data_IF_599591148361
#
_entry.id   IF_599591148361
#
_cell.length_a   1.000
_cell.length_b   1.000
_cell.length_c   1.000
_cell.angle_alpha   90.00
_cell.angle_beta   90.00
_cell.angle_gamma   90.00
#
_symmetry.space_group_name_H-M   'P 1'
#
loop_
_entity.id
_entity.type
_entity.pdbx_description
1 polymer ?
#
# COMPACT_ATOMS: atom_id res chain seq x y z
N UNK A 1 16.15 12.83 -24.77
CA UNK A 1 16.24 12.74 -23.20
C UNK A 1 17.45 13.19 -22.88
N UNK A 2 19.04 13.21 -23.22
CA UNK A 2 19.61 13.55 -22.99
C UNK A 2 19.56 15.33 -22.71
N UNK A 3 18.81 15.85 -23.35
CA UNK A 3 18.63 17.58 -23.34
C UNK A 3 17.27 17.94 -21.97
N UNK A 4 16.68 16.57 -22.87
CA UNK A 4 15.03 16.61 -21.31
C UNK A 4 14.97 15.22 -20.89
N UNK A 5 16.16 15.40 -19.62
CA UNK A 5 16.24 14.20 -18.37
C UNK A 5 15.05 13.98 -17.40
N UNK A 6 14.18 13.31 -17.58
CA UNK A 6 12.88 13.31 -16.50
C UNK A 6 13.24 13.49 -15.32
N UNK A 7 14.40 13.64 -14.68
CA UNK A 7 14.84 13.69 -13.38
C UNK A 7 16.45 15.00 -13.36
N UNK A 8 15.85 15.99 -12.45
CA UNK A 8 17.50 17.08 -12.44
C UNK A 8 18.26 16.37 -11.91
N UNK A 9 19.17 16.69 -12.79
CA UNK A 9 20.87 15.87 -11.93
C UNK A 9 21.70 14.99 -12.77
N UNK A 10 20.45 14.24 -13.20
CA UNK A 10 21.12 13.06 -14.23
C UNK A 10 21.62 13.63 -15.57
N UNK A 11 23.27 13.11 -15.26
CA UNK A 11 23.76 13.38 -16.23
C UNK A 11 23.77 12.56 -17.54
N UNK A 12 23.73 12.99 -18.65
CA UNK A 12 24.11 12.54 -20.33
C UNK A 12 24.27 11.08 -20.05
N UNK A 13 23.68 9.94 -19.78
CA UNK A 13 23.63 8.74 -20.05
C UNK A 13 23.56 8.36 -21.19
N UNK A 14 24.74 8.04 -21.88
CA UNK A 14 24.50 7.16 -23.07
C UNK A 14 23.29 6.24 -22.93
N UNK A 15 21.87 6.85 -23.47
CA UNK A 15 20.95 5.49 -23.65
C UNK A 15 21.37 4.00 -24.83
N UNK A 16 21.45 3.39 -24.16
CA UNK A 16 21.29 2.07 -24.94
C UNK A 16 21.11 1.78 -25.87
N UNK A 17 21.24 1.02 -27.39
CA UNK A 17 20.28 1.10 -28.59
C UNK A 17 19.18 0.65 -28.01
N UNK A 18 18.27 0.91 -28.95
CA UNK A 18 17.37 0.14 -28.19
C UNK A 18 16.93 -0.82 -29.04
N UNK A 19 16.22 -1.59 -28.49
CA UNK A 19 16.34 -3.27 -28.88
C UNK A 19 14.89 -3.56 -29.28
N UNK A 20 13.97 -3.88 -29.62
CA UNK A 20 12.31 -4.11 -29.68
C UNK A 20 12.44 -5.92 -29.63
N UNK A 21 12.85 -6.64 -29.25
CA UNK A 21 12.95 -7.96 -29.02
C UNK A 21 11.74 -8.93 -29.50
N UNK A 22 10.63 -8.28 -29.80
CA UNK A 22 9.11 -8.78 -29.24
C UNK A 22 8.98 -9.43 -27.68
N UNK A 23 7.35 -9.77 -27.85
CA UNK A 23 6.52 -9.83 -26.12
C UNK A 23 7.44 -11.55 -25.84
N UNK A 24 7.36 -12.31 -26.31
CA UNK A 24 7.87 -13.68 -25.87
C UNK A 24 9.36 -13.43 -25.08
N UNK A 25 10.45 -13.05 -25.64
CA UNK A 25 11.90 -12.53 -25.04
C UNK A 25 11.64 -11.67 -23.68
N UNK A 26 10.65 -11.06 -23.88
CA UNK A 26 10.62 -9.93 -22.80
C UNK A 26 9.92 -10.61 -21.52
N UNK A 27 8.95 -11.35 -21.77
CA UNK A 27 8.15 -12.13 -20.74
C UNK A 27 8.99 -13.42 -19.93
N UNK A 28 9.95 -14.07 -20.98
CA UNK A 28 10.84 -14.78 -20.08
C UNK A 28 11.98 -14.27 -19.44
N UNK A 29 12.63 -12.91 -20.05
CA UNK A 29 13.32 -12.13 -19.10
C UNK A 29 12.38 -12.04 -17.58
N UNK A 30 11.40 -11.57 -17.98
CA UNK A 30 10.79 -10.66 -16.51
C UNK A 30 10.38 -11.88 -15.44
N UNK A 31 10.22 -13.41 -16.00
CA UNK A 31 9.91 -14.15 -15.32
C UNK A 31 10.88 -14.57 -14.58
N UNK A 32 12.05 -14.94 -15.01
CA UNK A 32 13.31 -15.04 -14.84
C UNK A 32 14.21 -14.23 -13.84
N UNK A 33 13.90 -13.25 -13.87
CA UNK A 33 14.05 -11.67 -13.49
C UNK A 33 13.45 -12.06 -11.97
N UNK A 34 12.16 -12.02 -12.11
CA UNK A 34 11.47 -12.43 -10.64
C UNK A 34 11.70 -13.53 -9.81
N UNK A 35 11.58 -15.04 -10.52
CA UNK A 35 12.47 -15.71 -9.97
C UNK A 35 13.55 -15.58 -9.49
N UNK A 36 14.39 -14.73 -9.92
CA UNK A 36 15.86 -14.70 -9.49
C UNK A 36 15.56 -13.73 -8.21
N UNK A 37 14.68 -13.03 -7.87
CA UNK A 37 14.27 -11.97 -6.79
C UNK A 37 13.83 -12.85 -5.71
N UNK A 38 12.53 -13.66 -5.82
CA UNK A 38 12.30 -14.63 -5.37
C UNK A 38 13.11 -15.80 -4.66
N UNK A 39 14.01 -16.11 -5.34
CA UNK A 39 15.47 -16.63 -4.68
C UNK A 39 16.13 -15.79 -3.40
N UNK A 40 16.46 -15.02 -4.15
CA UNK A 40 17.56 -13.70 -3.53
C UNK A 40 17.01 -13.62 -2.26
N UNK A 41 15.59 -13.34 -2.17
CA UNK A 41 14.75 -13.00 -0.63
C UNK A 41 14.46 -13.99 0.14
N UNK A 42 14.85 -15.33 -0.51
CA UNK A 42 15.13 -16.67 0.00
C UNK A 42 16.08 -16.61 0.61
N UNK A 43 17.28 -16.62 0.06
CA UNK A 43 18.84 -16.69 0.54
C UNK A 43 19.17 -15.71 1.64
N UNK A 44 18.45 -14.47 1.60
CA UNK A 44 18.48 -13.22 2.36
C UNK A 44 18.37 -13.33 3.89
N UNK A 45 16.95 -14.14 3.98
CA UNK A 45 16.31 -14.79 5.06
C UNK A 45 16.96 -15.52 6.04
N UNK A 46 18.08 -16.28 5.58
CA UNK A 46 18.73 -17.14 6.27
C UNK A 46 20.07 -16.56 6.35
N UNK A 47 20.54 -15.67 6.01
CA UNK A 47 21.91 -14.31 5.57
C UNK A 47 21.76 -13.88 7.31
N UNK A 48 23.76 -14.24 7.84
CA UNK A 48 23.81 -12.89 8.96
C UNK A 48 23.43 -11.55 8.86
N UNK A 49 22.49 -11.31 10.26
CA UNK A 49 22.29 -9.48 9.86
C UNK A 49 23.54 -8.56 10.24
N UNK A 50 23.62 -7.80 8.99
CA UNK A 50 25.15 -7.02 8.60
C UNK A 50 24.46 -5.80 7.93
N UNK A 51 24.89 -4.92 7.91
CA UNK A 51 25.12 -3.54 6.72
C UNK A 51 25.04 -4.08 5.24
N UNK A 52 25.74 -4.80 5.03
CA UNK A 52 25.79 -5.93 3.26
C UNK A 52 24.68 -6.73 2.62
N UNK A 53 24.08 -7.05 4.11
CA UNK A 53 22.46 -8.15 4.05
C UNK A 53 21.72 -7.20 3.64
N UNK A 54 21.61 -6.13 4.62
CA UNK A 54 20.63 -4.98 4.66
C UNK A 54 20.69 -4.68 2.98
N UNK A 55 21.46 -3.38 2.57
CA UNK A 55 21.81 -3.09 1.54
C UNK A 55 21.38 -3.93 0.26
N UNK A 56 22.14 -5.58 0.37
CA UNK A 56 21.30 -6.42 -0.76
C UNK A 56 20.00 -6.61 -0.77
N UNK A 57 19.36 -6.68 0.17
CA UNK A 57 17.58 -6.82 0.74
C UNK A 57 16.78 -5.37 0.00
N UNK A 58 17.45 -3.75 0.36
CA UNK A 58 16.88 -3.42 -0.78
C UNK A 58 16.93 -2.67 -2.43
N UNK A 59 18.78 -3.08 -2.42
CA UNK A 59 18.33 -3.49 -3.82
C UNK A 59 17.43 -4.61 -4.14
N UNK A 60 17.26 -5.67 -3.88
CA UNK A 60 16.30 -6.78 -4.36
C UNK A 60 14.65 -6.06 -4.63
N UNK A 61 14.55 -5.62 -3.24
CA UNK A 61 13.30 -4.56 -2.90
C UNK A 61 12.94 -3.83 -4.40
N UNK A 62 13.95 -3.27 -4.60
CA UNK A 62 14.15 -1.91 -5.38
C UNK A 62 13.54 -2.49 -7.28
N UNK A 63 14.54 -4.07 -7.15
CA UNK A 63 14.08 -4.44 -8.65
C UNK A 63 13.05 -5.28 -8.19
N UNK A 64 12.71 -6.14 -7.43
CA UNK A 64 10.95 -6.29 -7.40
C UNK A 64 9.53 -5.25 -7.35
N UNK A 65 9.84 -4.22 -6.86
CA UNK A 65 9.20 -2.56 -7.38
C UNK A 65 9.48 -2.37 -9.01
N UNK A 66 10.21 -2.47 -9.44
CA UNK A 66 10.78 -1.96 -10.57
C UNK A 66 9.82 -3.32 -11.83
N UNK A 67 10.30 -4.62 -11.47
CA UNK A 67 9.71 -5.85 -12.17
C UNK A 67 8.00 -5.47 -12.23
N UNK A 68 7.63 -5.35 -11.19
CA UNK A 68 5.93 -5.10 -10.83
C UNK A 68 5.73 -3.97 -11.59
N UNK A 69 5.79 -2.97 -11.29
CA UNK A 69 5.83 -1.70 -12.41
C UNK A 69 5.92 -2.13 -13.92
N UNK A 70 6.75 -3.29 -13.92
CA UNK A 70 7.03 -3.19 -16.01
C UNK A 70 5.78 -4.60 -15.89
N UNK A 71 5.66 -5.45 -15.40
CA UNK A 71 4.68 -6.46 -15.80
C UNK A 71 3.03 -5.64 -15.60
N UNK A 72 3.36 -4.91 -14.05
CA UNK A 72 1.29 -4.15 -15.05
C UNK A 72 1.70 -3.09 -16.40
N UNK A 73 2.45 -2.53 -16.55
CA UNK A 73 2.60 -1.64 -17.77
C UNK A 73 2.58 -2.63 -18.96
N UNK A 74 3.25 -3.80 -18.94
CA UNK A 74 3.09 -4.93 -19.62
C UNK A 74 1.79 -5.34 -20.23
N UNK A 75 1.32 -5.35 -19.39
CA UNK A 75 -0.53 -6.34 -19.43
C UNK A 75 -1.34 -5.06 -19.35
N UNK A 76 -1.09 -3.25 -19.19
CA UNK A 76 -2.01 -2.43 -19.64
C UNK A 76 -1.52 -2.27 -21.45
N UNK A 77 -0.61 -2.82 -21.67
CA UNK A 77 0.10 -2.07 -23.27
C UNK A 77 -0.12 -3.06 -23.94
N UNK A 78 0.04 -4.65 -23.90
CA UNK A 78 0.42 -5.81 -24.09
C UNK A 78 -0.37 -5.88 -25.70
N UNK A 79 -1.47 -5.52 -25.55
CA UNK A 79 -2.75 -6.00 -26.73
C UNK A 79 -2.07 -4.56 -27.93
N UNK A 80 -1.80 -3.31 -27.06
CA UNK A 80 -1.85 -2.35 -28.14
C UNK A 80 0.16 -2.54 -28.82
N UNK A 81 0.90 -3.69 -28.04
CA UNK A 81 2.24 -3.78 -28.39
C UNK A 81 2.14 -4.79 -29.78
N UNK A 82 1.07 -5.26 -29.57
CA UNK A 82 0.72 -6.95 -30.43
C UNK A 82 -0.06 -6.88 -31.57
N UNK A 83 -0.85 -5.14 -31.78
CA UNK A 83 -1.07 -4.72 -32.51
C UNK A 83 -0.51 -4.39 -33.87
N UNK A 84 -0.14 -5.01 -34.83
CA UNK A 84 -0.01 -4.75 -36.41
C UNK A 84 -1.00 -3.37 -36.93
N UNK A 85 -1.01 -2.36 -36.28
CA UNK A 85 -1.70 -1.22 -36.68
C UNK A 85 -1.28 -0.23 -37.77
N UNK A 86 -1.37 -0.51 -38.79
CA UNK A 86 -1.29 0.21 -40.14
C UNK A 86 -2.54 1.19 -40.58
N UNK A 87 -2.12 2.67 -39.55
CA UNK A 87 -2.70 3.49 -40.44
C UNK A 87 -2.52 4.48 -41.81
N UNK A 88 -3.84 4.37 -42.39
CA UNK A 88 -3.31 4.63 -43.79
C UNK A 88 -4.11 6.07 -43.61
N UNK A 89 -3.63 6.83 -44.22
CA UNK A 89 -3.72 8.71 -44.32
C UNK A 89 -4.74 9.06 -46.10
N UNK A 90 -4.48 8.16 -46.62
CA UNK A 90 -5.52 8.55 -48.04
C UNK A 90 -6.41 9.37 -48.13
N UNK A 91 -7.52 9.61 -47.02
CA UNK A 91 -8.67 10.16 -46.89
C UNK A 91 -8.04 11.39 -46.86
N UNK A 92 -7.57 11.70 -45.60
CA UNK A 92 -6.74 12.52 -45.04
C UNK A 92 -5.70 13.22 -46.12
N UNK A 93 -5.41 12.96 -46.81
CA UNK A 93 -4.57 13.31 -47.49
C UNK A 93 -5.25 14.11 -48.90
N UNK A 94 -6.33 12.87 -49.19
CA UNK A 94 -7.62 14.30 -50.22
C UNK A 94 -8.24 14.80 -49.98
N UNK A 95 -8.39 15.18 -48.82
CA UNK A 95 -8.89 16.36 -47.83
C UNK A 95 -7.63 17.81 -48.04
N UNK A 96 -6.56 16.91 -47.79
CA UNK A 96 -5.27 18.03 -47.61
C UNK A 96 -5.51 18.57 -48.83
N UNK A 97 -5.31 17.74 -50.01
CA UNK A 97 -4.59 18.10 -51.32
C UNK A 97 -5.97 19.04 -52.19
N UNK A 98 -6.95 18.94 -51.61
CA UNK A 98 -8.18 19.80 -52.24
C UNK A 98 -8.27 20.93 -51.78
N UNK A 99 -7.57 21.14 -50.50
CA UNK A 99 -7.44 22.87 -49.84
C UNK A 99 -6.88 23.43 -50.80
N UNK A 100 -7.54 25.09 -50.91
CA UNK A 100 -6.77 25.87 -51.46
C UNK A 100 -5.20 26.09 -51.01
N UNK A 101 -4.39 26.32 -51.66
CA UNK A 101 -3.21 26.97 -51.70
C UNK A 101 -2.80 27.77 -50.53
N UNK A 102 -3.87 28.80 -49.89
CA UNK A 102 -3.69 29.84 -48.53
C UNK A 102 -4.02 29.28 -47.82
N UNK A 103 -5.21 28.54 -48.13
CA UNK A 103 -5.68 27.03 -47.15
C UNK A 103 -4.58 26.30 -46.58
N UNK A 104 -3.73 25.59 -47.32
CA UNK A 104 -2.58 24.76 -47.03
C UNK A 104 -1.57 25.16 -46.17
N UNK A 105 -1.20 26.38 -46.26
CA UNK A 105 -0.39 26.99 -45.51
C UNK A 105 -0.93 27.34 -43.54
N UNK A 106 -2.06 27.16 -43.78
CA UNK A 106 -3.04 27.85 -42.95
C UNK A 106 -3.35 26.07 -41.88
N UNK A 107 -4.10 25.24 -42.27
CA UNK A 107 -4.70 24.12 -42.03
C UNK A 107 -4.26 23.19 -42.63
N UNK A 108 -2.64 22.99 -42.86
CA UNK A 108 -1.81 21.60 -43.39
C UNK A 108 -2.03 20.67 -42.57
N UNK A 109 -2.21 19.71 -42.72
CA UNK A 109 -1.93 18.31 -41.90
C UNK A 109 -1.60 16.90 -42.60
N UNK A 110 -0.71 17.39 -43.55
CA UNK A 110 0.27 16.74 -44.51
C UNK A 110 1.19 15.62 -43.40
N UNK A 111 1.28 14.27 -42.86
CA UNK A 111 2.00 14.08 -41.57
C UNK A 111 3.45 13.87 -42.41
N UNK A 112 3.61 14.11 -43.73
CA UNK A 112 5.09 13.98 -44.23
C UNK A 112 5.35 15.17 -44.42
N UNK A 113 5.02 16.72 -44.49
CA UNK A 113 6.17 17.73 -44.18
C UNK A 113 6.29 17.99 -42.98
N UNK A 114 6.01 17.26 -41.58
CA UNK A 114 6.14 17.57 -40.38
C UNK A 114 7.58 17.22 -40.10
N UNK A 115 8.58 17.80 -39.54
CA UNK A 115 10.14 17.55 -39.28
C UNK A 115 9.37 17.33 -37.63
N UNK A 116 10.04 15.65 -37.79
CA UNK A 116 9.92 14.61 -36.95
C UNK A 116 10.86 14.40 -35.75
N UNK A 117 12.39 15.43 -36.35
CA UNK A 117 13.29 15.10 -35.12
C UNK A 117 12.85 16.70 -34.65
N UNK A 118 12.82 18.32 -34.88
CA UNK A 118 12.02 18.73 -34.06
C UNK A 118 10.99 18.43 -33.36
N UNK A 119 10.01 17.70 -34.07
CA UNK A 119 8.70 17.34 -33.12
C UNK A 119 8.96 17.05 -32.46
N UNK A 120 9.97 15.49 -32.13
CA UNK A 120 10.51 14.37 -30.82
C UNK A 120 11.19 15.37 -29.76
N UNK A 121 12.09 16.13 -30.51
CA UNK A 121 12.88 16.74 -29.02
C UNK A 121 12.36 17.81 -28.85
N UNK A 122 11.79 18.89 -29.73
CA UNK A 122 11.50 20.41 -28.81
C UNK A 122 10.26 20.59 -28.28
N UNK A 123 8.90 19.09 -28.99
CA UNK A 123 7.93 19.64 -28.51
C UNK A 123 7.39 18.09 -27.78
N UNK A 124 7.59 16.64 -28.45
CA UNK A 124 7.06 15.75 -27.62
C UNK A 124 8.16 15.42 -26.07
N UNK A 125 9.42 15.34 -26.59
CA UNK A 125 9.92 15.19 -25.03
C UNK A 125 9.78 16.20 -24.44
N UNK A 126 9.90 17.15 -24.31
CA UNK A 126 9.49 18.27 -23.61
C UNK A 126 7.64 18.34 -22.90
N UNK A 127 7.13 17.53 -23.77
CA UNK A 127 5.62 17.71 -23.17
C UNK A 127 5.47 16.63 -21.91
N UNK A 128 6.10 15.23 -22.78
CA UNK A 128 6.50 13.97 -21.51
C UNK A 128 7.04 14.24 -20.10
N UNK A 129 8.12 14.74 -20.70
CA UNK A 129 8.96 15.02 -19.60
C UNK A 129 8.84 16.46 -18.60
N UNK A 130 7.88 17.15 -18.67
CA UNK A 130 8.34 18.68 -18.09
C UNK A 130 7.14 17.93 -17.05
N UNK A 131 5.67 17.81 -17.23
CA UNK A 131 5.39 17.59 -16.15
C UNK A 131 5.64 16.49 -15.04
N UNK A 132 6.19 15.52 -15.76
CA UNK A 132 6.50 14.38 -14.89
C UNK A 132 7.76 15.25 -13.85
N UNK A 133 8.48 15.94 -14.42
CA UNK A 133 9.82 16.59 -13.37
C UNK A 133 8.83 17.97 -12.59
N UNK A 134 7.52 18.40 -13.19
CA UNK A 134 7.00 19.32 -12.79
C UNK A 134 6.23 18.46 -10.71
N UNK A 135 6.09 17.39 -11.31
CA UNK A 135 5.14 16.01 -10.32
C UNK A 135 6.55 16.03 -9.31
N UNK A 136 7.57 15.64 -9.94
CA UNK A 136 8.86 15.32 -8.55
C UNK A 136 9.22 16.68 -7.97
N UNK A 137 9.82 17.95 -8.65
CA UNK A 137 9.60 18.83 -7.86
C UNK A 137 8.43 19.19 -7.01
N UNK A 138 7.29 19.62 -7.11
CA UNK A 138 6.36 19.30 -6.20
C UNK A 138 6.54 18.41 -5.08
N UNK A 139 6.76 17.05 -5.31
CA UNK A 139 6.84 15.99 -4.38
C UNK A 139 8.02 16.45 -3.58
N UNK A 140 9.49 16.45 -4.14
CA UNK A 140 10.33 17.46 -3.54
C UNK A 140 10.00 18.60 -2.47
N UNK A 141 9.81 19.58 -2.78
CA UNK A 141 8.76 20.61 -1.74
C UNK A 141 8.15 20.28 -1.22
N UNK A 142 7.22 19.61 -1.14
CA UNK A 142 6.23 18.84 -0.25
C UNK A 142 6.73 17.62 0.89
N UNK A 143 8.40 17.03 0.48
CA UNK A 143 8.65 15.92 1.39
C UNK A 143 9.94 17.09 2.21
N UNK A 144 10.20 18.16 1.90
CA UNK A 144 11.06 19.84 2.33
C UNK A 144 9.84 20.22 3.56
N UNK A 145 8.62 20.21 3.20
CA UNK A 145 7.43 20.74 3.90
C UNK A 145 6.96 19.73 5.04
N UNK A 146 6.79 18.51 4.58
CA UNK A 146 6.39 17.80 5.72
C UNK A 146 7.69 17.21 6.37
N UNK A 147 9.01 17.38 6.76
CA UNK A 147 9.48 17.95 7.92
C UNK A 147 9.48 18.63 8.82
N UNK A 148 8.32 19.72 8.34
CA UNK A 148 7.88 21.30 9.20
C UNK A 148 6.52 20.87 9.30
N UNK A 149 6.40 19.81 10.53
CA UNK A 149 5.01 19.94 11.10
C UNK A 149 4.79 20.89 12.11
N UNK A 150 3.66 22.12 11.51
CA UNK A 150 2.57 22.90 12.45
C UNK A 150 2.31 21.48 13.08
N UNK A 151 2.41 22.05 14.38
CA UNK A 151 2.18 20.99 15.70
C UNK A 151 0.60 20.96 15.95
N UNK A 152 -0.31 20.04 16.28
CA UNK A 152 -1.46 19.92 16.18
C UNK A 152 -1.78 20.90 17.08
N UNK A 153 -3.06 21.76 16.32
CA UNK A 153 -3.61 22.62 17.55
C UNK A 153 -4.74 22.15 18.64
N UNK A 154 -3.88 22.23 20.02
CA UNK A 154 -4.79 22.10 21.27
C UNK A 154 -6.22 22.60 20.68
N UNK A 155 -7.28 21.38 21.40
CA UNK A 155 -8.82 21.25 21.25
C UNK A 155 -8.87 21.07 22.61
N UNK A 156 -9.98 21.33 22.61
CA UNK A 156 -10.77 20.77 24.25
C UNK A 156 -10.99 19.25 23.90
N UNK A 157 -10.49 18.79 25.30
CA UNK A 157 -10.60 17.43 25.35
C UNK A 157 -11.76 16.66 25.12
N UNK A 158 -12.03 15.45 24.18
CA UNK A 158 -13.11 15.38 23.69
C UNK A 158 -13.71 15.38 22.78
N UNK A 159 -13.24 16.68 22.13
CA UNK A 159 -14.36 17.80 20.64
C UNK A 159 -13.64 17.12 19.57
N UNK A 160 -12.12 16.73 19.48
CA UNK A 160 -11.97 16.15 18.25
C UNK A 160 -11.34 14.50 18.80
N UNK A 161 -11.43 13.43 17.56
CA UNK A 161 -10.84 12.49 17.12
C UNK A 161 -9.56 12.35 16.24
N UNK A 162 -8.79 10.95 16.65
CA UNK A 162 -8.11 10.78 15.67
C UNK A 162 -7.96 9.02 15.64
N UNK A 163 -8.42 8.72 14.53
CA UNK A 163 -8.98 7.34 14.16
C UNK A 163 -7.33 6.58 13.37
N UNK A 164 -6.99 5.44 13.70
CA UNK A 164 -5.66 5.14 13.35
C UNK A 164 -6.54 3.04 12.63
N UNK A 165 -5.92 3.18 11.34
CA UNK A 165 -6.10 1.90 10.78
C UNK A 165 -4.67 1.20 11.92
N UNK A 166 -4.80 -0.35 11.65
CA UNK A 166 -3.70 -0.98 11.97
C UNK A 166 -2.56 -1.72 11.16
N UNK A 167 -3.34 -2.36 10.41
CA UNK A 167 -2.24 -3.38 9.73
C UNK A 167 -1.95 -2.12 8.13
N UNK A 168 -0.58 -2.00 8.50
CA UNK A 168 -0.02 -1.05 6.89
C UNK A 168 -0.24 -0.15 7.80
N UNK A 169 -0.82 0.85 8.18
CA UNK A 169 -0.74 2.16 8.98
C UNK A 169 0.07 2.12 10.54
N UNK A 170 -0.59 1.84 11.14
CA UNK A 170 0.59 1.55 12.80
C UNK A 170 1.99 0.65 12.51
N UNK A 171 1.15 -0.62 12.46
CA UNK A 171 1.97 -1.58 12.49
C UNK A 171 2.21 -2.55 11.19
N UNK A 172 3.29 -2.72 10.52
CA UNK A 172 3.62 -3.49 8.78
C UNK A 172 3.69 -4.96 9.04
N UNK A 173 2.21 -5.19 9.09
CA UNK A 173 1.89 -7.17 8.97
C UNK A 173 0.70 -7.10 8.23
N UNK A 174 0.78 -7.95 7.85
CA UNK A 174 -1.08 -8.86 7.53
C UNK A 174 -1.48 -10.00 8.30
N UNK A 175 -2.27 -10.10 8.01
CA UNK A 175 -3.49 -10.64 8.88
C UNK A 175 -3.04 -12.19 9.02
N UNK A 176 -2.44 -12.84 7.69
CA UNK A 176 -1.99 -14.44 8.12
C UNK A 176 -1.33 -14.08 8.64
N UNK A 177 0.09 -13.72 8.65
CA UNK A 177 1.82 -13.28 9.02
C UNK A 177 1.21 -13.19 10.74
N UNK A 178 0.24 -12.44 11.57
CA UNK A 178 -0.20 -11.98 12.34
C UNK A 178 -1.26 -13.63 13.51
N UNK A 179 -1.97 -14.48 11.99
CA UNK A 179 -2.37 -15.83 12.50
C UNK A 179 -1.77 -16.83 12.54
N UNK A 180 -0.52 -16.63 11.81
CA UNK A 180 0.54 -17.80 11.95
C UNK A 180 1.21 -17.60 13.75
N UNK A 181 1.53 -16.32 13.73
CA UNK A 181 2.57 -15.71 14.73
C UNK A 181 1.67 -16.18 15.81
N UNK A 182 0.59 -15.89 16.11
CA UNK A 182 -0.55 -17.09 17.14
C UNK A 182 -0.74 -18.06 17.67
N UNK A 183 -0.82 -18.45 16.38
CA UNK A 183 -1.52 -19.69 15.93
C UNK A 183 -0.28 -20.93 16.27
N UNK A 184 0.95 -20.92 15.34
CA UNK A 184 2.01 -21.86 15.69
C UNK A 184 2.79 -22.07 16.99
N UNK A 185 2.76 -21.53 18.06
CA UNK A 185 3.34 -21.65 18.82
C UNK A 185 2.56 -22.84 20.04
N UNK A 186 1.60 -22.95 19.31
CA UNK A 186 0.48 -23.69 20.67
C UNK A 186 0.25 -25.15 19.90
N UNK A 187 0.93 -25.02 18.81
CA UNK A 187 0.84 -26.57 18.40
C UNK A 187 2.00 -27.12 17.97
N UNK A 188 2.10 -28.71 17.87
CA UNK A 188 3.44 -29.28 17.87
C UNK A 188 3.72 -29.56 16.67
N UNK A 189 4.73 -29.83 16.32
CA UNK A 189 6.06 -30.11 15.12
C UNK A 189 5.32 -30.27 14.09
N UNK A 190 4.47 -31.41 14.02
CA UNK A 190 3.80 -32.29 13.14
C UNK A 190 2.49 -31.36 12.96
N UNK A 191 1.54 -31.04 14.02
CA UNK A 191 0.25 -29.98 13.50
C UNK A 191 0.96 -28.67 12.47
N UNK A 192 2.23 -28.09 12.90
CA UNK A 192 2.81 -26.81 12.78
C UNK A 192 2.79 -27.25 11.40
N UNK A 193 3.40 -28.35 10.88
CA UNK A 193 3.67 -28.58 9.15
C UNK A 193 2.54 -28.75 9.01
N UNK A 194 1.80 -29.53 9.47
CA UNK A 194 0.23 -29.47 8.67
C UNK A 194 -0.59 -28.35 8.53
N UNK A 195 -0.60 -27.26 9.62
CA UNK A 195 -1.05 -26.24 9.44
C UNK A 195 -0.61 -25.13 8.49
N UNK A 196 0.67 -24.83 8.37
CA UNK A 196 1.21 -24.33 7.50
C UNK A 196 0.89 -24.70 5.56
N UNK A 197 1.39 -26.33 5.22
CA UNK A 197 0.40 -26.28 4.50
C UNK A 197 -0.74 -26.26 4.16
N UNK A 198 -1.24 -26.32 4.87
CA UNK A 198 -3.20 -26.11 5.05
C UNK A 198 -3.51 -24.07 4.41
N UNK A 199 -2.49 -23.68 4.91
CA UNK A 199 -2.46 -22.20 4.88
C UNK A 199 -2.12 -21.94 2.93
N UNK A 200 -0.97 -22.65 2.76
CA UNK A 200 -0.26 -22.48 1.55
C UNK A 200 -1.20 -23.04 0.81
N UNK A 201 -2.02 -23.80 0.54
CA UNK A 201 -2.66 -24.61 -0.13
C UNK A 201 -4.06 -23.71 -0.03
N UNK A 202 -4.09 -22.79 0.77
CA UNK A 202 -5.84 -21.93 0.98
C UNK A 202 -5.47 -20.74 0.44
N UNK A 203 -3.63 -20.24 0.08
CA UNK A 203 -3.79 -19.04 0.08
C UNK A 203 -3.91 -18.30 -1.37
N UNK A 204 -4.11 -19.05 -2.15
CA UNK A 204 -5.02 -18.50 -3.55
C UNK A 204 -6.25 -17.84 -3.26
N UNK A 205 -7.34 -18.46 -2.59
CA UNK A 205 -8.54 -18.68 -2.59
C UNK A 205 -8.18 -17.21 -1.57
N UNK A 206 -7.76 -16.88 -0.21
CA UNK A 206 -7.06 -15.83 0.66
C UNK A 206 -6.93 -14.56 -0.08
N UNK A 207 -6.18 -15.04 -1.47
CA UNK A 207 -5.85 -13.81 -2.39
C UNK A 207 -7.42 -12.98 -3.05
N UNK A 208 -8.11 -14.25 -3.32
CA UNK A 208 -8.90 -13.79 -4.40
C UNK A 208 -10.42 -13.33 -3.17
N UNK A 209 -10.19 -13.66 -2.04
CA UNK A 209 -11.53 -13.33 -1.29
C UNK A 209 -10.85 -11.70 -0.84
N UNK A 210 -9.99 -11.65 -0.71
CA UNK A 210 -9.01 -10.32 -0.20
C UNK A 210 -9.06 -9.38 -1.34
N UNK A 211 -9.24 -9.45 -2.84
CA UNK A 211 -9.72 -8.67 -3.27
C UNK A 211 -11.37 -8.30 -3.89
N UNK A 212 -12.29 -9.29 -3.36
CA UNK A 212 -13.29 -9.33 -3.47
C UNK A 212 -14.02 -8.55 -2.34
N UNK A 213 -13.94 -9.35 -0.86
CA UNK A 213 -14.54 -8.60 -0.18
C UNK A 213 -13.60 -8.81 1.45
N UNK A 214 -12.75 -7.79 1.84
CA UNK A 214 -11.80 -7.93 2.74
C UNK A 214 -12.70 -8.77 4.19
N UNK A 215 -14.13 -8.39 4.62
CA UNK A 215 -14.78 -8.76 5.46
C UNK A 215 -15.07 -10.02 4.96
N UNK A 216 -15.34 -11.36 4.55
CA UNK A 216 -14.69 -12.14 3.84
C UNK A 216 -13.94 -12.97 4.18
N UNK A 217 -12.83 -12.22 3.32
CA UNK A 217 -11.55 -12.68 3.93
C UNK A 217 -11.18 -13.05 5.44
N UNK A 218 -11.65 -11.88 5.85
CA UNK A 218 -11.22 -11.81 7.71
C UNK A 218 -12.06 -13.00 8.01
N UNK A 219 -13.26 -13.27 7.53
CA UNK A 219 -14.09 -14.20 8.40
C UNK A 219 -13.98 -15.36 8.25
N UNK A 220 -12.89 -15.88 6.63
CA UNK A 220 -12.39 -17.54 6.57
C UNK A 220 -10.80 -17.39 7.56
N UNK A 221 -10.09 -16.29 7.47
CA UNK A 221 -8.98 -16.90 8.03
C UNK A 221 -9.47 -16.84 9.73
N UNK A 222 -10.40 -16.11 10.65
CA UNK A 222 -10.51 -16.52 11.75
C UNK A 222 -11.24 -17.61 12.18
N UNK A 223 -11.79 -18.52 11.19
CA UNK A 223 -12.33 -19.38 10.98
C UNK A 223 -11.44 -20.61 11.60
N UNK A 224 -10.35 -20.50 11.37
CA UNK A 224 -9.21 -21.12 11.96
C UNK A 224 -8.83 -21.06 13.25
N UNK A 225 -9.27 -19.82 13.82
CA UNK A 225 -9.10 -19.99 15.54
C UNK A 225 -10.03 -21.34 16.29
N UNK A 226 -11.02 -21.70 15.54
CA UNK A 226 -12.21 -22.63 15.86
C UNK A 226 -11.31 -23.74 16.84
N UNK A 227 -11.00 -23.99 17.65
CA UNK A 227 -10.86 -25.06 19.03
C UNK A 227 -9.70 -24.26 19.79
N UNK A 228 -9.17 -23.17 19.46
CA UNK A 228 -8.21 -22.67 20.33
C UNK A 228 -8.75 -21.71 21.56
N UNK A 229 -8.15 -21.68 23.03
CA UNK A 229 -8.83 -21.23 23.75
C UNK A 229 -8.16 -19.44 23.88
N UNK A 230 -8.87 -18.89 23.92
CA UNK A 230 -9.04 -17.25 24.35
C UNK A 230 -7.57 -17.00 25.06
N UNK A 231 -7.58 -17.41 26.33
CA UNK A 231 -6.80 -17.33 27.40
C UNK A 231 -5.60 -17.55 27.38
N UNK A 232 -5.22 -18.69 26.02
CA UNK A 232 -4.00 -18.87 25.53
C UNK A 232 -3.70 -17.93 24.58
N UNK A 233 -4.54 -17.40 23.51
CA UNK A 233 -3.72 -16.88 22.90
C UNK A 233 -3.31 -15.38 23.15
N UNK A 234 -4.27 -15.35 24.08
CA UNK A 234 -4.04 -13.80 25.23
C UNK A 234 -2.53 -13.69 25.84
N UNK A 235 -2.17 -14.96 26.27
CA UNK A 235 -0.74 -15.38 26.97
C UNK A 235 0.49 -15.40 26.07
N UNK A 236 0.15 -15.74 24.66
CA UNK A 236 0.69 -16.03 23.81
C UNK A 236 1.33 -14.65 23.58
N UNK A 237 0.34 -13.75 23.42
CA UNK A 237 0.66 -12.48 22.77
C UNK A 237 1.68 -11.42 24.00
N UNK A 238 1.07 -11.00 25.26
CA UNK A 238 1.88 -11.08 26.27
C UNK A 238 3.44 -11.71 26.52
N UNK A 239 3.38 -12.93 26.45
CA UNK A 239 4.37 -13.22 26.53
C UNK A 239 5.50 -13.46 25.20
N UNK A 240 5.12 -13.48 24.57
CA UNK A 240 6.02 -14.45 23.43
C UNK A 240 6.23 -13.14 21.91
N UNK A 241 4.62 -12.37 21.59
CA UNK A 241 4.41 -11.83 20.76
C UNK A 241 4.78 -10.16 21.21
N UNK A 242 4.17 -9.88 22.54
CA UNK A 242 4.37 -7.89 22.43
C UNK A 242 5.69 -8.00 21.89
N UNK A 243 6.76 -8.15 21.81
CA UNK A 243 8.15 -7.38 21.37
C UNK A 243 8.41 -7.52 19.79
N UNK A 244 7.61 -8.70 19.14
CA UNK A 244 7.66 -8.81 18.17
C UNK A 244 6.90 -7.90 17.61
N UNK A 245 5.43 -8.04 18.00
CA UNK A 245 4.89 -6.53 17.60
C UNK A 245 5.27 -5.11 17.25
N UNK A 246 5.95 -4.75 18.54
CA UNK A 246 6.32 -3.33 19.22
C UNK A 246 7.82 -3.16 17.89
N UNK A 247 8.70 -4.04 17.78
CA UNK A 247 9.39 -4.07 16.45
C UNK A 247 9.08 -3.78 14.81
N UNK A 248 8.14 -4.35 14.83
CA UNK A 248 6.94 -3.90 13.42
C UNK A 248 5.99 -2.61 13.71
N UNK A 249 5.72 -1.71 14.80
CA UNK A 249 5.48 -0.49 15.03
C UNK A 249 6.38 0.59 14.18
N UNK A 250 5.20 1.35 13.80
CA UNK A 250 5.89 2.66 13.58
C UNK A 250 6.39 3.46 14.49
N UNK A 251 7.67 4.08 14.78
CA UNK A 251 8.10 4.59 15.48
C UNK A 251 7.19 6.17 15.09
N UNK A 252 7.01 6.98 14.45
CA UNK A 252 6.41 7.90 13.52
C UNK A 252 4.59 7.71 13.89
N UNK A 253 4.06 6.46 14.24
CA UNK A 253 2.71 6.27 14.35
C UNK A 253 2.56 6.39 15.91
N UNK A 254 3.63 6.33 16.80
CA UNK A 254 3.73 6.15 17.95
C UNK A 254 3.93 7.81 18.06
N UNK A 255 4.59 8.37 17.65
CA UNK A 255 4.88 9.81 18.17
C UNK A 255 3.76 10.62 17.45
N UNK A 256 3.00 10.06 16.17
CA UNK A 256 1.69 10.78 15.72
C UNK A 256 0.56 10.82 16.57
N UNK A 257 0.47 9.69 17.31
CA UNK A 257 -0.61 9.21 18.22
C UNK A 257 -0.14 9.90 19.62
N UNK A 258 0.95 10.26 19.68
CA UNK A 258 1.20 11.06 21.41
C UNK A 258 0.79 12.33 21.02
N UNK A 259 1.26 13.06 19.85
CA UNK A 259 0.77 14.16 19.87
C UNK A 259 -0.64 14.89 19.48
N UNK A 260 -1.20 13.63 18.95
CA UNK A 260 -2.89 14.01 19.38
C UNK A 260 -3.36 13.71 20.64
N UNK A 261 -2.93 12.68 20.99
CA UNK A 261 -3.37 13.01 22.70
C UNK A 261 -2.92 14.16 23.54
N UNK A 262 -1.24 15.28 23.13
CA UNK A 262 -1.11 16.08 23.81
C UNK A 262 -1.35 17.00 23.45
N UNK A 263 -2.34 16.90 21.94
CA UNK A 263 -3.09 17.91 21.23
C UNK A 263 -4.74 18.33 22.38
N UNK A 264 -4.98 17.09 22.89
CA UNK A 264 -6.56 16.75 23.92
C UNK A 264 -7.04 16.13 22.83
N UNK A 265 -6.98 15.44 21.82
CA UNK A 265 -7.66 14.58 20.74
C UNK A 265 -7.81 13.10 21.73
N UNK A 266 -9.11 12.54 21.38
CA UNK A 266 -9.23 10.94 21.59
C UNK A 266 -8.79 10.23 20.24
N UNK A 267 -8.03 9.21 20.88
CA UNK A 267 -6.99 8.73 19.93
C UNK A 267 -7.80 7.34 19.90
N UNK A 268 -8.21 6.89 18.47
CA UNK A 268 -8.83 5.56 18.79
C UNK A 268 -7.85 4.25 17.59
N UNK A 269 -7.85 3.56 17.65
CA UNK A 269 -7.36 2.42 17.37
C UNK A 269 -8.83 1.51 16.64
N UNK A 270 -8.76 1.71 15.04
CA UNK A 270 -10.10 0.97 14.24
C UNK A 270 -9.37 -0.21 13.38
N UNK A 271 -9.53 -1.37 14.30
CA UNK A 271 -8.60 -2.78 13.17
C UNK A 271 -10.02 -3.80 12.92
N UNK A 272 -9.35 -4.44 11.94
CA UNK A 272 -10.28 -5.44 11.96
C UNK A 272 -9.40 -6.95 12.29
N UNK A 273 -8.11 -6.68 12.96
CA UNK A 273 -7.24 -7.68 13.40
C UNK A 273 -8.05 -7.93 14.98
N UNK A 274 -8.02 -9.15 15.41
CA UNK A 274 -8.63 -9.98 16.53
C UNK A 274 -7.73 -9.25 17.77
N UNK A 275 -8.93 -8.82 18.72
CA UNK A 275 -8.40 -8.02 19.98
C UNK A 275 -7.18 -8.54 20.89
N UNK A 276 -7.16 -9.95 20.69
CA UNK A 276 -5.43 -9.90 21.57
C UNK A 276 -4.69 -9.26 21.01
N UNK A 277 -4.53 -9.71 19.41
CA UNK A 277 -2.89 -9.12 19.13
C UNK A 277 -3.07 -7.45 19.14
N UNK A 278 -4.29 -6.85 19.29
CA UNK A 278 -4.27 -5.05 19.91
C UNK A 278 -3.46 -5.02 21.19
N UNK A 279 -3.36 -5.93 22.60
CA UNK A 279 -3.23 -5.82 23.63
C UNK A 279 -2.07 -4.69 23.94
N UNK A 280 -0.47 -5.15 22.89
CA UNK A 280 0.55 -4.54 22.70
C UNK A 280 0.30 -2.90 22.79
N UNK A 281 -0.54 -2.43 22.14
CA UNK A 281 -1.54 -1.21 22.19
C UNK A 281 -2.05 -0.22 23.47
N UNK A 282 -2.66 -1.21 23.90
CA UNK A 282 -3.11 -0.74 25.21
C UNK A 282 -2.37 0.83 26.08
N UNK A 283 -2.92 1.51 26.60
CA UNK A 283 -2.08 2.94 26.98
C UNK A 283 -1.60 3.53 25.95
N UNK A 284 -1.47 3.14 24.50
CA UNK A 284 -1.14 3.56 23.81
C UNK A 284 -1.84 5.02 22.84
N UNK A 285 -3.76 4.19 22.93
CA UNK A 285 -4.85 5.09 22.18
C UNK A 285 -5.55 4.96 23.19
N UNK A 286 -6.67 6.20 23.34
CA UNK A 286 -7.86 5.92 24.39
C UNK A 286 -9.33 4.88 24.35
N UNK A 287 -9.26 4.62 23.03
CA UNK A 287 -10.00 3.36 22.43
C UNK A 287 -10.01 2.39 21.36
N UNK A 288 -9.96 0.74 21.22
CA UNK A 288 -9.63 0.02 20.80
C UNK A 288 -10.49 -0.64 20.13
N UNK A 289 -10.79 -0.37 19.12
CA UNK A 289 -12.14 -1.33 18.16
C UNK A 289 -11.63 -2.93 17.32
N UNK A 290 -11.34 -3.31 17.83
CA UNK A 290 -10.67 -4.63 17.60
C UNK A 290 -12.20 -6.01 16.72
N UNK A 291 -12.08 -6.75 16.28
CA UNK A 291 -12.36 -8.23 16.25
C UNK A 291 -12.91 -9.14 17.16
N UNK A 292 -14.18 -9.46 17.66
CA UNK A 292 -14.07 -10.53 18.93
C UNK A 292 -13.81 -11.37 18.32
N UNK A 293 -13.74 -12.44 19.04
CA UNK A 293 -13.66 -13.88 18.41
C UNK A 293 -15.15 -14.29 19.82
N UNK A 294 -15.86 -15.37 18.71
CA UNK A 294 -16.92 -15.69 19.92
C UNK A 294 -16.29 -17.03 20.64
N UNK A 295 -16.45 -16.73 21.35
CA UNK A 295 -16.21 -18.27 22.82
C UNK A 295 -16.95 -19.23 23.45
N UNK A 296 -17.17 -20.40 23.75
CA UNK A 296 -18.13 -21.10 24.51
C UNK A 296 -17.78 -21.05 25.82
N UNK A 297 -19.10 -21.41 26.70
CA UNK A 297 -18.59 -21.35 28.38
C UNK A 297 -17.22 -21.44 28.82
N UNK A 298 -16.81 -22.79 27.93
CA UNK A 298 -15.58 -23.17 28.48
C UNK A 298 -14.18 -22.17 28.12
N UNK A 299 -14.55 -21.31 27.68
CA UNK A 299 -13.02 -20.57 26.90
C UNK A 299 -12.96 -20.44 25.61
N UNK A 300 -13.36 -21.34 24.83
CA UNK A 300 -13.05 -22.45 23.68
C UNK A 300 -13.24 -21.45 22.38
N UNK A 301 -12.65 -21.09 20.99
CA UNK A 301 -12.46 -19.97 20.15
C UNK A 301 -13.83 -21.14 19.48
N UNK A 302 -14.88 -20.45 18.87
CA UNK A 302 -15.50 -21.05 17.95
C UNK A 302 -15.43 -21.08 16.40
N UNK A 303 -14.75 -20.20 16.16
CA UNK A 303 -14.22 -19.68 14.78
C UNK A 303 -15.11 -18.70 13.99
N UNK A 304 -15.88 -18.10 14.85
CA UNK A 304 -16.71 -17.27 14.31
C UNK A 304 -16.06 -16.16 15.51
N UNK A 305 -16.95 -14.89 14.51
CA UNK A 305 -16.95 -13.40 15.42
C UNK A 305 -18.15 -13.30 16.36
N UNK A 306 -17.85 -12.05 17.17
CA UNK A 306 -18.99 -11.79 17.86
C UNK A 306 -20.11 -10.78 17.22
N UNK A 307 -19.30 -10.18 15.97
CA UNK A 307 -19.99 -9.24 15.20
C UNK A 307 -19.26 -8.70 13.64
N UNK A 308 -19.81 -8.01 12.97
CA UNK A 308 -19.09 -7.45 12.05
C UNK A 308 -17.62 -7.24 12.34
N UNK A 309 -16.62 -7.82 10.85
CA UNK A 309 -15.20 -7.47 10.97
C UNK A 309 -15.08 -5.51 11.03
N UNK A 310 -14.11 -5.24 11.38
CA UNK A 310 -13.86 -3.18 11.52
C UNK A 310 -13.53 -3.34 10.05
N UNK A 311 -14.30 -3.44 8.98
CA UNK A 311 -13.66 -2.67 7.72
C UNK A 311 -14.27 -2.19 6.71
N UNK A 312 -13.69 -1.37 6.05
CA UNK A 312 -14.27 -0.60 5.09
C UNK A 312 -15.44 0.07 5.73
N UNK A 313 -16.69 0.24 5.52
CA UNK A 313 -18.02 0.81 5.57
C UNK A 313 -18.12 0.31 7.00
N UNK A 314 -17.84 -0.70 7.71
CA UNK A 314 -18.38 -0.79 8.94
C UNK A 314 -17.20 -0.17 10.03
N UNK A 315 -16.12 0.64 9.47
CA UNK A 315 -15.18 1.65 11.16
C UNK A 315 -15.66 2.69 10.46
N UNK A 316 -16.49 3.18 9.09
CA UNK A 316 -16.94 4.81 9.26
C UNK A 316 -18.20 4.63 9.88
N UNK A 317 -19.65 3.72 9.47
CA UNK A 317 -20.27 3.82 10.28
C UNK A 317 -20.00 3.70 11.85
N UNK A 318 -19.18 2.72 12.59
CA UNK A 318 -18.71 3.01 13.81
C UNK A 318 -18.16 4.03 14.43
N UNK A 319 -16.87 4.95 13.59
CA UNK A 319 -16.72 6.27 13.56
C UNK A 319 -17.76 7.23 13.99
N UNK A 320 -18.88 7.42 13.04
CA UNK A 320 -19.72 8.38 13.05
C UNK A 320 -21.02 7.96 14.36
N UNK A 321 -21.31 7.01 14.45
CA UNK A 321 -22.14 6.29 15.54
C UNK A 321 -21.24 6.95 16.95
N UNK A 322 -19.89 6.75 17.21
CA UNK A 322 -19.35 7.31 18.42
C UNK A 322 -19.17 8.44 18.41
N UNK A 323 -19.24 9.10 17.40
CA UNK A 323 -18.41 10.95 17.31
C UNK A 323 -20.46 11.23 17.41
N UNK A 324 -21.53 10.83 17.02
CA UNK A 324 -22.42 11.40 17.31
C UNK A 324 -23.03 11.12 19.21
N UNK A 325 -22.31 10.30 19.72
CA UNK A 325 -22.91 9.76 21.20
C UNK A 325 -22.08 10.84 21.55
N UNK A 326 -20.42 11.16 21.42
CA UNK A 326 -19.73 11.61 22.45
C UNK A 326 -19.68 13.37 22.09
N UNK A 327 -20.75 14.31 21.12
CA UNK A 327 -20.34 15.25 20.52
C UNK A 327 -19.30 15.53 19.91
N UNK A 328 -18.05 14.11 19.27
CA UNK A 328 -16.89 14.49 18.58
C UNK A 328 -17.11 15.79 17.34
N UNK A 329 -16.87 16.30 17.02
CA UNK A 329 -16.52 17.23 15.45
C UNK A 329 -15.81 16.43 14.50
N UNK A 330 -16.42 15.88 13.89
CA UNK A 330 -16.07 14.85 12.66
C UNK A 330 -15.44 15.70 11.82
N UNK A 331 -15.96 17.31 11.32
CA UNK A 331 -15.11 17.71 10.48
C UNK A 331 -13.04 18.52 10.83
N UNK A 332 -13.18 18.59 12.29
CA UNK A 332 -11.98 19.12 13.02
C UNK A 332 -11.42 18.31 13.19
N UNK A 333 -12.10 15.98 13.36
CA UNK A 333 -11.16 15.16 13.08
C UNK A 333 -10.09 14.48 11.92
N UNK A 334 -9.42 13.29 12.55
CA UNK A 334 -8.37 13.02 11.95
C UNK A 334 -8.36 11.37 11.59
N UNK A 335 -8.35 11.21 10.71
CA UNK A 335 -8.32 9.69 10.38
C UNK A 335 -6.86 9.05 9.39
N UNK A 336 -6.20 7.87 9.59
CA UNK A 336 -4.75 7.67 9.33
C UNK A 336 -5.16 6.10 8.76
N UNK A 337 -4.69 5.59 7.16
CA UNK A 337 -5.12 4.53 6.72
C UNK A 337 -4.21 4.50 5.59
N UNK A 338 -3.77 3.30 5.30
CA UNK A 338 -2.81 2.97 4.05
C UNK A 338 -3.87 2.37 2.58
N UNK A 339 -5.04 1.56 3.19
CA UNK A 339 -5.62 0.84 1.88
C UNK A 339 -7.21 1.65 1.53
N UNK A 340 -6.82 1.52 0.10
CA UNK A 340 -8.46 2.07 -0.04
C UNK A 340 -9.41 1.22 0.30
N UNK A 341 -9.59 0.50 0.63
CA UNK A 341 -10.28 -0.22 1.91
C UNK A 341 -11.08 0.65 2.76
N UNK A 342 -10.26 1.56 2.91
CA UNK A 342 -10.43 2.37 4.43
C UNK A 342 -11.12 3.77 3.83
N UNK A 343 -11.07 3.79 2.45
CA UNK A 343 -12.18 5.26 1.77
C UNK A 343 -13.18 5.82 2.76
N UNK A 344 -13.86 4.79 2.93
CA UNK A 344 -15.09 5.07 3.62
C UNK A 344 -14.76 6.02 5.37
N UNK A 345 -13.71 5.42 6.04
CA UNK A 345 -13.55 5.83 6.77
C UNK A 345 -12.83 6.90 6.77
N UNK A 346 -11.81 7.34 5.73
CA UNK A 346 -11.29 8.26 5.62
C UNK A 346 -11.98 9.59 5.36
N UNK A 347 -13.26 9.79 4.20
CA UNK A 347 -14.30 10.23 3.75
C UNK A 347 -15.07 10.72 4.98
N UNK A 348 -15.02 10.35 6.17
CA UNK A 348 -15.99 10.86 7.56
C UNK A 348 -15.61 12.02 7.82
N UNK A 349 -14.29 12.08 7.74
CA UNK A 349 -13.43 12.89 8.71
C UNK A 349 -12.86 14.29 8.20
N UNK A 350 -12.74 15.40 8.41
CA UNK A 350 -12.12 16.75 7.97
C UNK A 350 -10.96 16.16 7.36
N UNK A 351 -10.03 15.92 8.08
CA UNK A 351 -8.69 16.07 8.26
C UNK A 351 -7.70 14.32 8.00
N UNK A 352 -8.43 13.58 6.72
CA UNK A 352 -8.23 12.23 5.98
C UNK A 352 -6.43 12.38 5.87
N UNK A 353 -5.91 11.43 5.99
CA UNK A 353 -4.40 11.18 6.15
C UNK A 353 -4.00 9.59 5.17
N UNK A 354 -3.64 9.40 4.14
CA UNK A 354 -3.21 8.60 3.67
C UNK A 354 -2.08 8.39 3.42
N UNK A 355 -1.21 7.06 4.59
CA UNK A 355 0.31 7.03 5.04
C UNK A 355 0.48 5.50 4.03
N UNK A 356 1.34 5.76 3.56
CA UNK A 356 2.21 4.91 2.68
C UNK A 356 1.08 4.13 2.27
N UNK A 357 0.16 4.96 1.11
CA UNK A 357 -0.24 4.22 0.80
C UNK A 357 -1.03 3.39 -0.87
N UNK A 358 -1.75 2.47 -0.35
CA UNK A 358 -1.55 1.26 -2.44
C UNK A 358 -2.32 3.09 -3.21
N UNK A 359 -1.83 1.74 -4.09
CA UNK A 359 -2.59 2.39 -5.62
C UNK A 359 -3.80 3.49 -5.22
N UNK A 360 -5.12 2.55 -5.05
CA UNK A 360 -6.17 2.75 -4.90
C UNK A 360 -6.67 4.03 -3.78
N UNK A 361 -5.96 4.00 -3.05
CA UNK A 361 -5.91 5.13 -2.05
C UNK A 361 -5.03 6.07 -2.53
N UNK A 362 -4.10 6.31 -2.95
CA UNK A 362 -3.20 7.33 -3.61
C UNK A 362 -3.68 8.07 -4.78
N UNK A 363 -4.77 7.22 -5.78
CA UNK A 363 -5.68 7.98 -6.84
C UNK A 363 -6.62 9.05 -5.70
N UNK A 364 -7.59 8.26 -4.91
CA UNK A 364 -8.58 8.68 -4.34
C UNK A 364 -7.92 9.98 -3.51
N UNK A 365 -6.90 10.14 -3.03
CA UNK A 365 -6.38 10.66 -2.16
C UNK A 365 -5.80 11.94 -3.08
N UNK A 366 -5.17 11.87 -4.45
CA UNK A 366 -4.88 12.73 -4.79
C UNK A 366 -6.11 13.70 -5.45
N UNK A 367 -7.09 12.58 -6.06
CA UNK A 367 -8.19 13.43 -6.41
C UNK A 367 -9.01 14.57 -5.40
N UNK A 368 -9.17 13.97 -4.34
CA UNK A 368 -9.73 14.84 -3.17
C UNK A 368 -9.02 15.83 -2.90
N UNK A 369 -7.19 15.69 -2.62
CA UNK A 369 -6.38 17.02 -2.38
C UNK A 369 -6.21 16.51 -0.74
N UNK A 370 -6.27 15.31 -0.46
CA UNK A 370 -5.66 14.86 1.45
C UNK A 370 -4.67 14.49 1.33
N UNK A 371 -4.16 14.62 2.63
CA UNK A 371 -2.53 14.32 2.81
C UNK A 371 -2.21 12.94 2.64
N UNK A 372 -0.94 12.99 2.16
CA UNK A 372 -0.21 11.93 1.83
C UNK A 372 1.38 11.69 2.34
N UNK A 373 1.40 10.97 3.32
CA UNK A 373 2.30 10.77 4.05
C UNK A 373 3.07 9.79 4.09
N UNK A 374 4.92 9.09 3.79
CA UNK A 374 5.10 7.78 3.72
C UNK A 374 5.80 7.89 5.19
N UNK A 375 5.24 7.27 6.14
CA UNK A 375 6.12 6.40 7.28
C UNK A 375 7.29 5.51 7.49
N UNK A 376 7.84 5.72 7.18
CA UNK A 376 9.48 4.92 6.85
C UNK A 376 8.47 3.14 7.71
N UNK A 377 9.03 2.61 6.62
CA UNK A 377 8.82 0.90 7.39
C UNK A 377 9.69 0.27 7.43
N UNK A 378 9.69 0.27 8.72
CA UNK A 378 11.13 -0.97 9.31
C UNK A 378 11.14 -1.85 8.47
N UNK A 379 10.66 -2.88 7.55
CA UNK A 379 9.87 -3.24 6.37
C UNK A 379 11.58 -3.94 6.23
N UNK A 380 12.93 -4.25 6.60
CA UNK A 380 14.16 -4.78 5.79
C UNK A 380 14.38 -5.41 7.29
N UNK A 381 13.71 -5.89 7.82
CA UNK A 381 13.48 -7.19 8.94
C UNK A 381 13.05 -8.45 8.53
N UNK A 382 13.94 -9.85 8.17
CA UNK A 382 13.73 -10.77 7.67
C UNK A 382 12.35 -10.89 8.46
N UNK A 383 11.34 -11.22 7.29
CA UNK A 383 9.71 -11.67 7.60
C UNK A 383 9.84 -12.47 8.60
N UNK A 384 10.78 -13.63 9.26
CA UNK A 384 10.24 -14.99 9.56
C UNK A 384 11.63 -15.71 10.54
N UNK A 385 10.92 -14.69 11.57
CA UNK A 385 11.66 -15.23 13.00
C UNK A 385 10.49 -15.71 13.42
N UNK A 386 9.58 -16.66 13.86
CA UNK A 386 8.87 -17.61 14.75
C UNK A 386 9.41 -17.40 16.03
N UNK A 387 8.81 -17.10 17.28
CA UNK A 387 9.40 -17.02 18.50
C UNK A 387 9.81 -18.58 18.82
N UNK A 388 11.12 -18.78 19.36
CA UNK A 388 11.69 -20.41 19.54
C UNK A 388 10.98 -20.61 20.45
#
# INVERSE_FOLDING_TARGET
FSRHPYRDGQGSHQLATWNFPGPEPVERKLWFAEKGVAIGNRLLSFAPRGKKTRAAAQALDKTAKQLDFLNRYLSLYGEYLQSELHFVDDCTLALHNSLHEDDREVFGFDSADLDWHHYIEEVHVPAITGPVRRLEAARRRRKARSTTYKGLKPTEPGTVLAAFDLDGTVMTTNVIETYLWLRLPELSLVQRAGELMRVAAQLPNYLGAERKDRGVFLRQVYRRYEGARLDELERVVDEQLTPFVLDRTSPEAVRRIREHREAGHTTILITGVIRPLTRPFEGLFDHIIAADLATGPDGVCTGFLTGPPMVGDSRAAWLTHYAGLHGIDLKASFAYADSHVDLPMLRTVGNPVAVSPDIGLMRAARESGWSIIDWPSHALQPRWKMPS
#
